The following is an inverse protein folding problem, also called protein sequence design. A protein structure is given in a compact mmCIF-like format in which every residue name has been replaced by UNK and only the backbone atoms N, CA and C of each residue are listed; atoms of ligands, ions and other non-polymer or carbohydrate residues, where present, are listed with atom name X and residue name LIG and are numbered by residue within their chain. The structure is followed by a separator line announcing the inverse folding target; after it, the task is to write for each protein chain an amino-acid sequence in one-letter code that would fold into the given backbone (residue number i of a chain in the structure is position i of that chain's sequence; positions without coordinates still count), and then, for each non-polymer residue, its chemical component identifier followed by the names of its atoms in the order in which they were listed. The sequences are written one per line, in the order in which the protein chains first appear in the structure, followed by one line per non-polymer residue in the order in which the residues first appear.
data_IF_409202671007
#
_entry.id   IF_409202671007
#
_cell.length_a   1.000
_cell.length_b   1.000
_cell.length_c   1.000
_cell.angle_alpha   90.00
_cell.angle_beta   90.00
_cell.angle_gamma   90.00
#
_symmetry.space_group_name_H-M   'P 1'
#
loop_
_entity.id
_entity.type
_entity.pdbx_description
1 polymer ?
#
# COMPACT_ATOMS: atom_id res chain seq x y z
N UNK A 1 -10.88 17.81 7.45
CA UNK A 1 -11.82 16.65 7.06
C UNK A 1 -12.15 15.39 6.56
N UNK A 2 -11.35 14.69 7.52
CA UNK A 2 -11.08 12.70 6.97
C UNK A 2 -11.61 12.12 8.06
N UNK A 3 -12.70 12.70 8.79
CA UNK A 3 -13.46 11.64 9.59
C UNK A 3 -14.19 11.08 8.93
N UNK A 4 -13.96 9.29 9.44
CA UNK A 4 -14.17 8.11 8.60
C UNK A 4 -13.97 7.71 7.55
N UNK A 5 -13.08 7.86 6.69
CA UNK A 5 -12.28 7.11 5.89
C UNK A 5 -11.80 5.85 5.95
N UNK A 6 -11.73 5.72 7.06
CA UNK A 6 -11.27 4.43 8.03
C UNK A 6 -12.19 3.20 7.83
N UNK A 7 -13.14 3.62 8.22
CA UNK A 7 -14.45 3.05 8.48
C UNK A 7 -15.06 2.91 7.44
N UNK A 8 -15.29 3.95 6.03
CA UNK A 8 -15.80 3.48 5.17
C UNK A 8 -15.20 2.41 4.30
N UNK A 9 -13.57 2.50 4.01
CA UNK A 9 -12.77 1.27 3.92
C UNK A 9 -12.95 -0.23 4.69
N UNK A 10 -13.05 -0.08 5.85
CA UNK A 10 -13.02 -1.04 6.47
C UNK A 10 -14.14 -2.24 6.19
N UNK A 11 -15.67 -0.97 6.23
CA UNK A 11 -16.86 -1.59 5.86
C UNK A 11 -17.04 -2.26 4.08
N UNK A 12 -16.25 -1.37 3.34
CA UNK A 12 -16.27 -1.83 1.95
C UNK A 12 -15.14 -3.44 1.48
N UNK A 13 -14.29 -3.51 2.89
CA UNK A 13 -13.34 -4.71 2.48
C UNK A 13 -14.37 -6.32 3.34
N UNK A 14 -15.07 -5.76 4.46
CA UNK A 14 -15.84 -6.95 4.75
C UNK A 14 -16.89 -6.79 3.77
N UNK A 15 -17.22 -5.71 3.40
CA UNK A 15 -18.79 -6.19 1.95
C UNK A 15 -18.34 -7.08 0.70
N UNK A 16 -16.66 -6.66 0.09
CA UNK A 16 -16.23 -7.78 -0.47
C UNK A 16 -15.99 -9.24 -0.30
N UNK A 17 -15.47 -9.31 1.17
CA UNK A 17 -14.78 -10.56 1.35
C UNK A 17 -16.75 -11.64 1.93
N UNK A 18 -17.98 -10.88 2.10
CA UNK A 18 -18.49 -11.06 2.10
C UNK A 18 -19.44 -11.53 0.77
N UNK A 19 -19.57 -10.94 0.24
CA UNK A 19 -19.73 -10.86 -1.25
C UNK A 19 -18.84 -12.14 -2.15
N UNK A 20 -18.30 -12.64 -1.56
CA UNK A 20 -17.36 -13.19 -2.23
C UNK A 20 -17.48 -15.01 -2.46
N UNK A 21 -17.21 -16.00 -3.27
CA UNK A 21 -17.62 -16.96 -3.42
C UNK A 21 -16.69 -18.04 -2.59
N UNK A 22 -15.70 -17.34 -2.20
CA UNK A 22 -14.15 -17.76 -1.56
C UNK A 22 -15.07 -18.07 0.11
N UNK A 23 -14.33 -18.67 1.27
CA UNK A 23 -14.86 -19.03 2.52
C UNK A 23 -13.42 -18.32 2.74
N UNK A 24 -13.86 -17.24 3.85
CA UNK A 24 -12.59 -16.96 4.48
C UNK A 24 -12.29 -16.87 5.90
N UNK A 25 -11.39 -17.16 6.78
CA UNK A 25 -11.55 -17.29 8.18
C UNK A 25 -10.73 -16.28 8.87
N UNK A 26 -11.43 -15.44 9.46
CA UNK A 26 -10.38 -14.21 9.76
C UNK A 26 -10.06 -14.43 11.22
N UNK A 27 -8.54 -14.53 10.96
CA UNK A 27 -8.09 -14.46 12.35
C UNK A 27 -7.49 -13.29 13.01
N UNK A 28 -7.49 -12.48 12.10
CA UNK A 28 -7.18 -11.27 13.09
C UNK A 28 -7.79 -9.84 12.40
N UNK A 29 -8.48 -9.46 13.14
CA UNK A 29 -9.43 -7.70 12.74
C UNK A 29 -8.45 -6.56 13.99
N UNK A 30 -7.77 -5.98 13.89
CA UNK A 30 -7.33 -5.18 14.40
C UNK A 30 -7.43 -3.43 14.19
N UNK A 31 -8.18 -3.48 13.73
CA UNK A 31 -9.22 -1.83 12.98
C UNK A 31 -9.92 -0.81 13.45
N UNK A 32 -10.37 0.18 13.37
CA UNK A 32 -10.93 1.20 13.59
C UNK A 32 -10.58 1.45 14.85
N UNK A 33 -11.25 1.43 15.86
CA UNK A 33 -11.61 1.43 17.45
C UNK A 33 -10.31 1.07 17.76
N UNK A 34 -10.21 -0.68 17.69
CA UNK A 34 -8.89 -1.75 17.97
C UNK A 34 -7.84 -0.79 18.06
N UNK A 35 -7.14 -0.49 16.70
CA UNK A 35 -6.21 0.30 16.40
C UNK A 35 -6.17 1.93 16.57
N UNK A 36 -7.19 2.59 17.82
CA UNK A 36 -7.22 4.47 17.59
C UNK A 36 -6.34 4.32 19.07
N UNK A 37 -5.74 5.41 18.88
CA UNK A 37 -4.87 6.15 20.66
C UNK A 37 -5.12 7.52 20.18
N UNK A 38 -5.57 8.04 21.90
CA UNK A 38 -5.79 9.80 21.36
C UNK A 38 -4.40 10.17 22.05
N UNK A 39 -4.22 11.28 21.71
CA UNK A 39 -3.15 12.13 22.31
C UNK A 39 -3.71 13.05 22.97
N UNK A 40 -2.93 13.90 24.04
CA UNK A 40 -3.31 14.72 24.92
C UNK A 40 -4.43 16.02 24.89
N UNK A 41 -4.02 16.09 23.26
CA UNK A 41 -5.19 17.03 22.73
C UNK A 41 -6.16 16.67 21.76
N UNK A 42 -6.74 15.15 22.29
CA UNK A 42 -7.50 14.02 21.89
C UNK A 42 -7.37 13.97 20.21
N UNK A 43 -6.35 14.17 19.21
CA UNK A 43 -6.31 13.92 18.38
C UNK A 43 -6.21 12.27 18.30
N UNK A 44 -6.83 11.64 17.46
CA UNK A 44 -6.82 10.14 17.28
C UNK A 44 -5.39 9.55 16.26
N UNK A 45 -5.06 8.56 16.31
CA UNK A 45 -4.10 8.20 15.52
C UNK A 45 -3.93 6.62 15.45
N UNK A 46 -3.38 5.74 14.62
CA UNK A 46 -3.04 4.62 14.36
C UNK A 46 -2.32 3.92 15.60
N UNK A 47 -2.24 2.68 16.39
CA UNK A 47 -1.55 2.98 17.01
C UNK A 47 -0.38 1.30 16.63
N UNK A 48 -1.04 0.95 15.78
CA UNK A 48 -0.34 0.31 14.56
C UNK A 48 -0.43 0.69 13.30
N UNK A 49 1.02 1.35 12.95
CA UNK A 49 0.94 1.60 11.86
C UNK A 49 1.87 1.08 10.45
N UNK A 50 2.18 -0.35 10.78
CA UNK A 50 2.47 -1.07 9.84
C UNK A 50 2.73 -2.86 10.57
N UNK A 51 2.91 -3.89 9.54
CA UNK A 51 3.04 -4.88 10.09
C UNK A 51 3.53 -5.90 9.08
N UNK A 52 4.57 -6.64 9.85
CA UNK A 52 5.47 -7.96 9.04
C UNK A 52 4.47 -9.05 8.84
N UNK A 53 4.57 -10.34 7.97
CA UNK A 53 4.27 -11.57 7.81
C UNK A 53 5.32 -12.17 7.40
N UNK A 54 5.73 -13.20 8.34
CA UNK A 54 6.74 -14.45 8.09
C UNK A 54 5.94 -14.93 6.92
N UNK A 55 6.20 -15.20 5.48
CA UNK A 55 5.34 -16.35 4.67
C UNK A 55 5.74 -17.28 5.07
N UNK A 56 6.57 -17.76 5.29
CA UNK A 56 7.21 -19.52 5.41
C UNK A 56 6.01 -20.01 6.55
N UNK A 57 5.74 -18.79 8.13
CA UNK A 57 4.78 -19.42 8.90
C UNK A 57 3.33 -18.94 8.90
N UNK A 58 3.33 -17.65 7.99
CA UNK A 58 2.01 -17.32 8.55
C UNK A 58 2.03 -16.31 9.36
N UNK A 59 3.10 -16.06 10.16
CA UNK A 59 3.02 -15.24 11.41
C UNK A 59 2.91 -14.01 11.09
N UNK A 60 2.37 -12.78 11.77
CA UNK A 60 2.13 -11.81 11.93
C UNK A 60 2.40 -10.88 12.66
N UNK A 61 3.19 -9.85 12.76
CA UNK A 61 3.76 -9.25 13.92
C UNK A 61 3.36 -7.35 13.91
N UNK A 62 3.69 -6.97 14.57
CA UNK A 62 3.88 -5.72 14.22
C UNK A 62 5.33 -5.02 13.85
N UNK A 63 4.89 -3.82 13.15
CA UNK A 63 6.17 -3.79 13.04
C UNK A 63 6.36 -1.97 12.12
N UNK A 64 7.50 -1.42 12.68
CA UNK A 64 7.69 0.08 11.64
C UNK A 64 8.93 -0.75 10.65
N UNK A 65 8.66 0.31 9.35
CA UNK A 65 9.73 -0.06 8.63
C UNK A 65 10.45 1.88 8.62
N UNK A 66 12.18 1.08 8.67
CA UNK A 66 12.45 3.06 8.69
C UNK A 66 12.50 3.29 6.69
N UNK A 67 12.37 4.67 6.74
CA UNK A 67 12.33 5.09 5.29
C UNK A 67 13.30 5.14 4.33
N UNK A 68 14.65 4.22 4.63
CA UNK A 68 15.57 3.62 4.03
C UNK A 68 15.47 2.14 4.16
N UNK A 69 14.84 1.64 4.19
CA UNK A 69 14.72 0.52 3.75
C UNK A 69 13.17 -0.38 3.14
N UNK A 70 12.16 0.69 2.72
CA UNK A 70 11.24 0.61 2.19
C UNK A 70 11.20 0.01 0.57
N UNK A 71 12.27 -0.48 0.04
CA UNK A 71 13.08 -1.01 -0.93
C UNK A 71 12.94 -0.26 -1.68
N UNK A 72 13.74 -1.21 -3.19
CA UNK A 72 14.31 -0.49 -4.20
C UNK A 72 13.41 0.84 -4.79
N UNK A 73 13.36 1.81 -5.80
CA UNK A 73 12.60 2.92 -6.08
C UNK A 73 11.69 3.61 -5.66
N UNK A 74 11.74 3.20 -3.65
CA UNK A 74 9.99 3.44 -3.69
C UNK A 74 9.93 5.31 -4.59
N UNK A 75 10.61 6.30 -4.34
CA UNK A 75 10.33 7.58 -4.97
C UNK A 75 9.90 7.09 -6.48
N UNK A 76 10.17 6.50 -7.51
CA UNK A 76 9.55 5.82 -8.82
C UNK A 76 7.84 5.30 -8.46
N UNK A 77 8.00 4.64 -7.58
CA UNK A 77 6.83 3.96 -7.10
C UNK A 77 6.20 4.55 -6.27
N UNK A 78 6.23 5.87 -5.30
CA UNK A 78 5.40 6.78 -5.16
C UNK A 78 4.64 7.48 -6.46
N UNK A 79 5.47 8.26 -7.83
CA UNK A 79 5.34 8.79 -9.01
C UNK A 79 4.41 7.94 -9.50
N UNK A 80 4.79 6.28 -9.63
CA UNK A 80 3.90 5.72 -10.26
C UNK A 80 2.31 5.48 -9.72
N UNK A 81 2.14 5.70 -8.24
CA UNK A 81 0.73 5.76 -7.57
C UNK A 81 0.26 7.17 -7.97
N UNK A 82 0.38 8.26 -7.91
CA UNK A 82 -0.52 9.54 -7.97
C UNK A 82 -0.24 9.55 -9.58
N UNK A 83 0.19 9.46 -10.59
CA UNK A 83 0.34 8.91 -11.67
C UNK A 83 -1.22 8.02 -12.29
N UNK A 84 -1.01 6.80 -11.31
CA UNK A 84 -1.88 6.21 -11.90
C UNK A 84 -3.83 6.19 -11.22
N UNK A 85 -3.52 6.98 -10.27
CA UNK A 85 -4.88 8.07 -10.02
C UNK A 85 -5.17 8.80 -11.27
N UNK A 86 -4.72 9.28 -12.03
CA UNK A 86 -5.32 9.99 -13.57
C UNK A 86 -5.53 9.23 -14.88
N UNK A 87 -5.39 7.81 -15.01
CA UNK A 87 -4.83 6.76 -15.84
C UNK A 87 -6.12 6.08 -15.88
N UNK A 88 -6.96 6.46 -17.23
CA UNK A 88 -8.63 5.31 -17.35
C UNK A 88 -7.99 3.88 -16.96
N UNK A 89 -6.83 3.53 -17.85
CA UNK A 89 -6.42 2.12 -17.41
C UNK A 89 -6.56 1.41 -16.49
N UNK A 90 -5.89 2.38 -15.61
CA UNK A 90 -5.51 1.68 -14.29
C UNK A 90 -6.51 1.62 -13.27
N UNK A 91 -7.69 2.52 -13.81
CA UNK A 91 -9.24 2.35 -13.04
C UNK A 91 -9.06 1.33 -12.18
N UNK A 92 -9.65 0.96 -11.45
CA UNK A 92 -9.67 -0.35 -10.52
C UNK A 92 -8.09 -1.06 -10.48
N UNK A 93 -7.65 -0.90 -10.61
CA UNK A 93 -6.51 -2.09 -10.38
C UNK A 93 -5.61 -1.20 -9.55
N UNK A 94 -5.39 -2.66 -8.75
CA UNK A 94 -3.70 -2.39 -8.17
C UNK A 94 -2.32 -2.39 -8.74
N UNK A 95 -1.71 -1.75 -8.30
CA UNK A 95 -0.39 -1.51 -8.96
C UNK A 95 0.33 -3.36 -8.47
N UNK A 96 0.46 -3.95 -8.98
CA UNK A 96 1.63 -5.39 -9.06
C UNK A 96 2.91 -4.54 -8.84
N UNK A 97 3.91 -5.18 -8.00
CA UNK A 97 4.99 -5.07 -8.24
C UNK A 97 6.34 -5.92 -7.95
N UNK A 98 5.70 -7.11 -7.58
CA UNK A 98 6.70 -8.09 -7.24
C UNK A 98 5.57 -9.81 -7.86
N UNK A 99 6.86 -10.24 -8.93
CA UNK A 99 6.88 -11.57 -9.39
C UNK A 99 7.38 -12.31 -8.75
N UNK A 100 6.58 -13.51 -7.97
CA UNK A 100 6.83 -14.38 -7.34
C UNK A 100 7.44 -15.37 -7.78
N UNK A 101 7.32 -15.80 -9.38
CA UNK A 101 7.73 -16.93 -10.32
C UNK A 101 9.49 -16.72 -10.84
N UNK A 102 9.66 -15.19 -11.11
CA UNK A 102 10.97 -14.73 -10.85
C UNK A 102 11.41 -14.71 -9.89
N UNK A 103 10.73 -14.05 -8.51
CA UNK A 103 11.54 -13.44 -7.34
C UNK A 103 12.15 -12.31 -7.98
N UNK A 104 11.67 -11.30 -8.73
CA UNK A 104 11.55 -10.22 -8.62
C UNK A 104 10.49 -9.24 -8.82
N UNK A 105 11.38 -7.51 -8.41
CA UNK A 105 10.28 -6.43 -8.22
C UNK A 105 10.28 -5.81 -9.84
N UNK A 106 9.06 -5.77 -10.10
CA UNK A 106 8.51 -5.47 -11.44
C UNK A 106 7.62 -3.92 -11.26
N UNK A 107 8.51 -3.06 -11.40
CA UNK A 107 7.45 -1.66 -11.89
C UNK A 107 6.97 -1.48 -12.81
N UNK A 108 6.23 -2.00 -13.44
CA UNK A 108 5.42 -1.45 -14.83
C UNK A 108 5.25 0.27 -14.97
N UNK A 109 5.24 0.24 -16.44
CA UNK A 109 5.07 1.52 -16.83
C UNK A 109 3.86 2.00 -16.68
N UNK A 110 3.14 3.04 -15.79
CA UNK A 110 2.20 4.06 -15.98
C UNK A 110 2.13 5.11 -17.30
N UNK A 111 1.24 5.26 -18.12
CA UNK A 111 1.05 6.15 -19.10
C UNK A 111 2.38 6.94 -19.29
N UNK A 112 1.96 7.78 -20.78
CA UNK A 112 3.32 8.82 -21.09
C UNK A 112 3.61 9.53 -20.00
N UNK A 113 2.85 10.18 -19.44
CA UNK A 113 3.20 11.79 -18.34
C UNK A 113 4.37 10.60 -17.33
N UNK A 114 3.77 9.33 -16.89
CA UNK A 114 5.08 9.18 -15.87
C UNK A 114 6.53 8.45 -16.55
N UNK A 115 6.08 8.12 -17.87
CA UNK A 115 7.25 8.01 -18.71
C UNK A 115 8.53 9.49 -18.64
N UNK A 116 8.02 10.21 -19.05
CA UNK A 116 8.78 11.83 -18.97
C UNK A 116 9.61 12.43 -17.34
N UNK A 117 8.46 11.77 -16.17
CA UNK A 117 9.12 11.83 -14.54
C UNK A 117 10.20 10.66 -14.38
N UNK A 118 9.84 9.81 -14.58
CA UNK A 118 10.98 8.35 -14.99
C UNK A 118 12.13 8.71 -15.70
N UNK A 119 12.03 9.41 -16.85
CA UNK A 119 13.32 9.81 -17.50
C UNK A 119 14.09 10.89 -16.68
N UNK A 120 13.12 11.87 -16.49
CA UNK A 120 14.12 13.05 -15.52
C UNK A 120 15.02 12.08 -14.31
N UNK A 121 13.82 11.38 -13.18
CA UNK A 121 15.19 10.54 -12.45
C UNK A 121 16.03 10.12 -12.85
N UNK A 122 15.96 8.71 -13.99
CA UNK A 122 17.05 7.89 -14.36
C UNK A 122 18.07 8.96 -15.00
N UNK A 123 18.05 9.84 -15.77
CA UNK A 123 18.70 10.79 -15.85
C UNK A 123 19.78 11.87 -14.50
N UNK A 124 19.03 11.73 -13.46
CA UNK A 124 19.76 12.67 -12.82
C UNK A 124 20.65 11.94 -11.72
N UNK A 125 19.93 10.85 -11.25
CA UNK A 125 20.01 9.73 -10.49
C UNK A 125 21.26 8.25 -11.03
N UNK A 126 21.45 8.41 -12.90
CA UNK A 126 22.37 7.36 -12.89
C UNK A 126 22.83 8.18 -13.78
N UNK A 127 23.05 9.36 -14.29
CA UNK A 127 24.37 10.49 -14.29
C UNK A 127 25.08 10.61 -13.16
N UNK A 128 25.88 9.97 -12.68
CA UNK A 128 27.30 10.24 -12.08
C UNK A 128 28.43 9.84 -12.48
#
# INVERSE_FOLDING_TARGET
MWDGVSTFICLKIVEILWKSTKRFNIQTLYILNDNTIYDREGNAYPLLKGFLVETGKGSIFPATFHETTKGPDEYIRSIRERASLRDLNWKNRFLETYDTESDQFVIAHVSRYSYNLAIIYKEFVYKK
#
